data_IF_804576524956
#
_entry.id   IF_804576524956
#
_cell.length_a   1.000
_cell.length_b   1.000
_cell.length_c   1.000
_cell.angle_alpha   90.00
_cell.angle_beta   90.00
_cell.angle_gamma   90.00
#
_symmetry.space_group_name_H-M   'P 1'
#
loop_
_entity.id
_entity.type
_entity.pdbx_description
1 polymer ?
#
# COMPACT_ATOMS: atom_id res chain seq x y z
N UNK A 1 10.62 -8.98 -6.90
CA UNK A 1 10.86 -9.96 -5.43
C UNK A 1 11.64 -9.03 -4.43
N UNK A 2 12.82 -8.49 -4.71
CA UNK A 2 13.65 -7.50 -4.05
C UNK A 2 12.72 -6.32 -4.10
N UNK A 3 12.45 -5.67 -2.72
CA UNK A 3 12.55 -4.45 -2.43
C UNK A 3 13.38 -3.80 -2.92
N UNK A 4 13.17 -2.18 -3.22
CA UNK A 4 11.84 -1.44 -3.47
C UNK A 4 11.57 -2.15 -4.61
N UNK A 5 9.80 -2.18 -5.17
CA UNK A 5 9.45 -2.28 -6.37
C UNK A 5 9.10 -0.12 -6.85
N UNK A 6 10.04 -0.52 -8.30
CA UNK A 6 9.82 0.97 -8.72
C UNK A 6 9.09 1.10 -10.00
N UNK A 7 8.18 1.69 -10.42
CA UNK A 7 6.96 1.77 -10.98
C UNK A 7 6.75 3.62 -11.57
N UNK A 8 7.15 4.10 -12.75
CA UNK A 8 6.98 5.01 -13.00
C UNK A 8 8.33 6.32 -11.73
N UNK A 9 7.47 7.19 -10.95
CA UNK A 9 8.18 8.24 -9.82
C UNK A 9 7.75 7.26 -8.91
N UNK A 10 7.05 6.19 -8.54
CA UNK A 10 6.93 5.68 -7.22
C UNK A 10 8.25 4.51 -6.82
N UNK A 11 8.75 5.15 -5.89
CA UNK A 11 9.29 3.43 -5.07
C UNK A 11 8.06 3.15 -3.59
N UNK A 12 8.21 1.55 -3.98
CA UNK A 12 7.33 0.81 -2.80
C UNK A 12 7.98 0.44 -2.04
N UNK A 13 7.37 -0.09 -0.97
CA UNK A 13 7.98 -1.20 0.32
C UNK A 13 6.46 -1.77 1.03
N UNK A 14 6.28 -2.52 1.11
CA UNK A 14 5.34 -3.35 2.05
C UNK A 14 6.07 -4.11 2.86
N UNK A 15 6.13 -4.09 4.19
CA UNK A 15 6.13 -4.76 5.53
C UNK A 15 5.00 -5.28 6.21
N UNK A 16 4.72 -6.42 6.19
CA UNK A 16 3.27 -7.01 6.40
C UNK A 16 3.40 -8.41 5.29
N UNK A 17 2.28 -8.59 5.68
CA UNK A 17 0.80 -9.40 5.09
C UNK A 17 -0.26 -9.51 5.03
N UNK A 18 -0.72 -10.42 3.68
CA UNK A 18 -2.46 -10.64 3.38
C UNK A 18 -2.33 -12.02 4.00
N UNK A 19 -2.60 -12.57 5.19
CA UNK A 19 -2.77 -13.66 5.81
C UNK A 19 -3.62 -14.50 4.78
N UNK A 20 -3.18 -15.83 4.40
CA UNK A 20 -4.09 -16.49 3.41
C UNK A 20 -4.13 -16.21 1.94
N UNK A 21 -3.01 -14.94 1.75
CA UNK A 21 -3.25 -14.15 0.26
C UNK A 21 -3.74 -15.29 -0.90
N UNK A 22 -2.65 -16.49 -0.96
CA UNK A 22 -3.19 -17.17 -2.90
C UNK A 22 -4.74 -17.51 -2.86
N UNK A 23 -5.82 -17.48 -1.48
CA UNK A 23 -7.04 -17.28 -1.43
C UNK A 23 -7.39 -16.01 -2.08
N UNK A 24 -7.36 -15.37 -1.86
CA UNK A 24 -7.69 -14.31 -2.29
C UNK A 24 -6.86 -13.23 -3.31
N UNK A 25 -5.92 -13.86 -3.60
CA UNK A 25 -5.44 -13.00 -4.68
C UNK A 25 -5.48 -12.83 -6.10
N UNK A 26 -7.21 -13.78 -6.56
CA UNK A 26 -7.76 -13.90 -7.92
C UNK A 26 -8.47 -12.65 -7.44
N UNK A 27 -9.42 -12.62 -6.55
CA UNK A 27 -9.89 -11.00 -6.44
C UNK A 27 -9.79 -10.36 -6.73
N UNK A 28 -8.57 -9.69 -5.67
CA UNK A 28 -7.53 -8.94 -5.43
C UNK A 28 -7.21 -8.37 -7.06
N UNK A 29 -6.51 -9.13 -7.84
CA UNK A 29 -5.97 -8.67 -9.22
C UNK A 29 -7.10 -8.58 -10.01
N UNK A 30 -8.06 -8.81 -9.64
CA UNK A 30 -9.80 -8.91 -10.68
C UNK A 30 -9.89 -7.46 -10.51
N UNK A 31 -9.69 -6.77 -9.36
CA UNK A 31 -10.29 -5.43 -9.56
C UNK A 31 -9.37 -4.43 -9.94
N UNK A 32 -8.26 -4.91 -10.67
CA UNK A 32 -7.10 -3.81 -11.26
C UNK A 32 -7.44 -3.81 -12.54
N UNK A 33 -7.61 -2.86 -12.99
CA UNK A 33 -7.40 -2.41 -14.46
C UNK A 33 -6.32 -3.16 -15.35
N UNK A 34 -6.95 -3.76 -16.48
CA UNK A 34 -5.90 -4.06 -17.35
C UNK A 34 -4.24 -3.46 -17.65
N UNK A 35 -4.26 -2.01 -17.61
CA UNK A 35 -2.90 -1.64 -17.60
C UNK A 35 -2.27 -2.02 -16.19
N UNK A 36 -3.22 -1.81 -14.95
CA UNK A 36 -2.52 -2.36 -14.01
C UNK A 36 -1.61 -4.01 -13.54
N UNK A 37 -2.61 -4.53 -14.34
CA UNK A 37 -2.86 -5.96 -13.87
C UNK A 37 -0.96 -5.68 -14.91
N UNK A 38 -1.46 -5.69 -16.13
CA UNK A 38 -0.38 -6.16 -17.61
C UNK A 38 1.30 -5.95 -16.97
N UNK A 39 2.00 -4.37 -15.97
CA UNK A 39 3.05 -4.46 -15.26
C UNK A 39 3.28 -5.57 -14.81
N UNK A 40 2.56 -6.09 -13.95
CA UNK A 40 2.72 -7.21 -13.06
C UNK A 40 3.79 -8.34 -13.33
N UNK A 41 4.93 -8.75 -12.20
CA UNK A 41 5.95 -9.92 -12.62
C UNK A 41 5.62 -10.86 -11.87
N UNK A 42 5.37 -10.35 -10.78
CA UNK A 42 5.33 -11.87 -9.72
C UNK A 42 4.02 -11.76 -9.41
N UNK A 43 3.82 -12.96 -8.08
CA UNK A 43 3.30 -13.21 -7.43
C UNK A 43 2.63 -13.17 -5.92
N UNK A 44 3.65 -11.87 -5.58
CA UNK A 44 3.49 -11.95 -4.12
C UNK A 44 2.49 -10.60 -4.02
N UNK A 45 1.83 -10.91 -2.82
CA UNK A 45 1.14 -9.54 -1.78
C UNK A 45 1.54 -8.53 -2.40
N UNK A 46 2.55 -7.90 -1.87
CA UNK A 46 3.44 -6.90 -2.30
C UNK A 46 3.13 -6.34 -3.34
N UNK A 47 3.50 -7.18 -4.56
CA UNK A 47 3.62 -6.04 -5.78
C UNK A 47 2.17 -6.24 -6.09
N UNK A 48 1.39 -6.62 -5.56
CA UNK A 48 -0.16 -7.21 -6.39
C UNK A 48 -0.95 -5.44 -5.15
N UNK A 49 -0.22 -5.34 -3.78
CA UNK A 49 -0.89 -3.96 -3.25
C UNK A 49 -0.35 -2.80 -3.70
N UNK A 50 0.75 -2.82 -4.15
CA UNK A 50 1.22 -1.77 -5.04
C UNK A 50 0.99 -1.75 -6.81
N UNK A 51 0.23 -3.04 -7.15
CA UNK A 51 -0.05 -2.49 -8.42
C UNK A 51 -1.74 -2.01 -8.05
N UNK A 52 -2.53 -2.05 -6.90
CA UNK A 52 -4.06 -1.68 -6.13
C UNK A 52 -3.45 0.23 -6.24
N UNK A 53 -2.38 0.30 -5.35
CA UNK A 53 -2.16 1.35 -5.34
C UNK A 53 -2.07 2.28 -6.67
N UNK A 54 -1.39 1.79 -7.13
CA UNK A 54 -0.98 2.26 -8.90
C UNK A 54 -2.34 3.07 -9.31
N UNK A 55 -3.05 1.80 -9.28
CA UNK A 55 -4.54 2.20 -10.50
C UNK A 55 -5.64 3.47 -9.89
N UNK A 56 -5.22 2.84 -8.55
CA UNK A 56 -6.50 4.13 -7.52
C UNK A 56 -5.54 5.54 -7.35
N UNK A 57 -4.47 5.47 -7.50
CA UNK A 57 -3.45 6.87 -7.68
C UNK A 57 -3.78 7.30 -8.65
N UNK A 58 -4.33 6.73 -10.18
CA UNK A 58 -4.17 7.02 -11.55
C UNK A 58 -5.49 7.63 -11.83
N UNK A 59 -6.54 7.22 -10.88
CA UNK A 59 -7.89 7.42 -11.00
C UNK A 59 -8.19 8.80 -10.20
N UNK A 60 -7.58 8.56 -9.30
CA UNK A 60 -7.59 9.95 -8.51
C UNK A 60 -7.44 11.61 -9.42
N UNK A 61 -8.32 12.32 -8.91
CA UNK A 61 -8.03 13.75 -9.77
C UNK A 61 -8.15 15.05 -8.67
N UNK A 62 -7.63 15.98 -8.70
CA UNK A 62 -7.70 17.11 -8.25
C UNK A 62 -7.24 17.50 -7.05
N UNK A 63 -6.27 16.63 -6.42
CA UNK A 63 -4.85 16.55 -5.02
C UNK A 63 -3.75 17.14 -5.53
N UNK A 64 -3.23 17.50 -4.76
CA UNK A 64 -1.83 17.90 -4.53
C UNK A 64 -1.18 16.30 -4.90
N UNK A 65 0.00 16.29 -5.67
CA UNK A 65 0.62 15.20 -5.78
C UNK A 65 0.96 14.19 -4.23
N UNK A 66 1.62 14.61 -3.28
CA UNK A 66 1.07 14.37 -1.66
C UNK A 66 0.49 13.89 -0.90
N UNK A 67 -0.82 14.46 -1.27
CA UNK A 67 -2.38 14.35 -0.79
C UNK A 67 -2.86 13.31 -1.51
N UNK A 68 -2.82 12.89 -2.78
CA UNK A 68 -3.32 12.04 -3.57
C UNK A 68 -2.59 10.84 -3.26
N UNK A 69 -1.44 10.99 -2.77
CA UNK A 69 -0.28 9.61 -2.21
C UNK A 69 -1.48 9.26 -1.00
N UNK A 70 -1.17 10.04 -0.49
CA UNK A 70 -2.14 9.66 0.72
C UNK A 70 -3.59 9.33 0.69
N UNK A 71 -4.55 9.93 0.13
CA UNK A 71 -5.84 9.29 -0.12
C UNK A 71 -5.61 7.43 -1.05
N UNK A 72 -4.91 7.69 -1.68
CA UNK A 72 -4.74 6.21 -2.23
C UNK A 72 -3.86 5.34 -1.93
N UNK A 73 -3.19 5.70 -0.47
CA UNK A 73 -2.84 4.51 0.51
C UNK A 73 -3.75 4.26 1.19
N UNK A 74 -4.87 4.90 1.40
CA UNK A 74 -5.71 4.75 2.54
C UNK A 74 -7.01 4.35 1.74
N UNK A 75 -7.09 4.20 0.56
CA UNK A 75 -7.92 3.28 -0.35
C UNK A 75 -7.17 2.30 -0.35
N UNK A 76 -5.82 2.06 -0.65
CA UNK A 76 -5.36 0.75 -1.31
C UNK A 76 -5.94 -0.25 0.07
N UNK A 77 -5.81 0.67 1.39
CA UNK A 77 -6.00 -0.09 2.54
C UNK A 77 -7.19 -0.69 2.91
N UNK A 78 -8.02 0.31 2.67
CA UNK A 78 -9.52 0.02 3.01
C UNK A 78 -9.97 -0.99 1.83
N UNK A 79 -9.93 -1.08 0.26
CA UNK A 79 -9.89 -1.94 -0.60
C UNK A 79 -9.73 -2.98 -0.45
N UNK A 80 -8.56 -3.37 0.43
CA UNK A 80 -7.74 -5.04 0.79
C UNK A 80 -9.30 -5.65 1.69
N UNK A 81 -8.89 -5.02 2.93
CA UNK A 81 -9.81 -4.59 4.07
C UNK A 81 -11.21 -5.55 3.38
N UNK A 82 -11.90 -4.61 3.03
CA UNK A 82 -13.42 -5.06 2.63
C UNK A 82 -13.50 -6.05 1.95
N UNK A 83 -11.99 -6.20 0.90
CA UNK A 83 -12.54 -7.61 0.00
C UNK A 83 -12.62 -8.71 1.08
N UNK A 84 -11.25 -8.79 1.90
CA UNK A 84 -10.57 -10.02 3.02
C UNK A 84 -12.11 -10.20 3.54
N UNK A 85 -12.83 -8.99 4.11
CA UNK A 85 -14.40 -9.13 4.74
C UNK A 85 -15.12 -9.80 4.29
N UNK A 86 -15.37 -9.09 2.37
CA UNK A 86 -16.37 -10.01 1.58
C UNK A 86 -15.91 -11.06 1.46
N UNK A 87 -14.72 -11.58 1.07
CA UNK A 87 -14.54 -12.76 1.42
C UNK A 87 -14.20 -14.06 2.21
N UNK A 88 -15.04 -13.66 3.32
CA UNK A 88 -15.37 -14.32 4.64
C UNK A 88 -13.67 -14.00 5.58
N UNK A 89 -12.78 -14.27 4.60
CA UNK A 89 -11.09 -14.15 5.70
C UNK A 89 -11.08 -13.19 6.69
N UNK A 90 -10.97 -14.35 8.00
CA UNK A 90 -10.82 -13.54 9.39
C UNK A 90 -9.36 -13.54 9.71
N UNK A 91 -8.46 -14.31 8.80
CA UNK A 91 -7.37 -14.03 8.66
C UNK A 91 -6.13 -13.16 9.22
N UNK A 92 -6.68 -12.10 8.96
CA UNK A 92 -6.74 -10.64 8.92
C UNK A 92 -5.09 -10.21 7.79
N UNK A 93 -4.65 -8.86 7.98
CA UNK A 93 -3.45 -7.92 7.46
C UNK A 93 -2.37 -7.41 8.30
N UNK A 94 -1.05 -7.26 7.88
CA UNK A 94 -0.68 -6.37 8.17
C UNK A 94 0.23 -5.33 6.67
N UNK A 95 -0.29 -4.15 7.08
CA UNK A 95 -0.17 -3.29 5.80
C UNK A 95 0.89 -2.16 6.17
N UNK A 96 2.11 -2.36 6.19
CA UNK A 96 2.70 -1.18 6.66
C UNK A 96 3.67 -0.72 5.48
N UNK A 97 2.64 -0.39 4.87
CA UNK A 97 3.55 0.67 3.27
C UNK A 97 4.28 1.73 3.79
N UNK A 98 5.23 1.86 2.56
CA UNK A 98 5.95 2.62 2.25
C UNK A 98 6.25 3.37 0.99
N UNK A 99 5.45 4.75 0.46
CA UNK A 99 5.44 5.19 -0.77
C UNK A 99 5.95 6.46 -1.26
N UNK A 100 6.79 6.88 -2.17
CA UNK A 100 7.72 8.02 -2.44
C UNK A 100 7.60 7.78 -3.57
N UNK A 101 7.35 9.39 -4.23
CA UNK A 101 7.25 10.09 -5.36
C UNK A 101 8.82 10.44 -6.09
N UNK A 102 9.86 10.67 -5.07
CA UNK A 102 11.15 10.91 -4.62
C UNK A 102 11.09 12.49 -4.20
N UNK A 103 10.13 12.89 -3.99
CA UNK A 103 10.07 14.68 -3.08
C UNK A 103 9.74 14.12 -1.80
N UNK A 104 7.90 13.64 -1.63
CA UNK A 104 7.51 13.17 -0.56
C UNK A 104 7.23 11.55 -0.38
N UNK A 105 7.19 11.38 1.04
CA UNK A 105 6.84 9.92 1.32
C UNK A 105 5.15 9.81 2.28
N UNK A 106 4.81 8.84 2.03
CA UNK A 106 3.74 8.91 2.81
C UNK A 106 3.72 7.21 3.26
N UNK A 107 3.44 7.21 4.56
CA UNK A 107 4.01 5.84 5.31
C UNK A 107 2.80 5.62 6.36
N UNK A 108 2.33 4.11 5.93
CA UNK A 108 1.58 3.38 6.73
C UNK A 108 2.03 2.47 7.92
N UNK A 109 1.15 2.95 9.12
CA UNK A 109 0.83 1.34 10.06
C UNK A 109 -0.37 0.70 10.08
N UNK A 110 -0.57 -0.32 9.81
CA UNK A 110 -1.78 -0.98 9.34
C UNK A 110 -1.77 -1.72 9.77
N UNK A 111 -2.71 -3.08 11.54
CA UNK A 111 -2.77 -4.19 11.65
C UNK A 111 -4.48 -4.15 11.44
N UNK A 112 -5.09 -5.51 11.13
CA UNK A 112 -5.91 -5.98 12.00
C UNK A 112 -5.80 -6.89 13.15
N UNK A 113 -5.05 -7.49 13.50
CA UNK A 113 -4.52 -7.95 14.39
C UNK A 113 -4.11 -6.80 15.87
N UNK A 114 -4.60 -6.93 16.68
CA UNK A 114 -4.62 -5.72 17.84
C UNK A 114 -6.03 -4.71 18.06
N UNK A 115 -6.76 -4.99 17.51
CA UNK A 115 -8.09 -4.42 17.33
C UNK A 115 -8.68 -5.16 19.12
N UNK A 116 -8.45 -5.43 20.16
CA UNK A 116 -7.87 -5.54 20.91
C UNK A 116 -8.22 -4.46 21.84
N UNK A 117 -9.10 -4.46 22.94
CA UNK A 117 -9.39 -3.19 23.71
C UNK A 117 -8.07 -2.50 24.26
N UNK A 118 -7.47 -1.55 23.53
CA UNK A 118 -6.96 0.02 24.17
C UNK A 118 -5.66 -0.20 22.88
N UNK A 119 -5.68 -1.08 22.06
CA UNK A 119 -4.32 -0.60 20.89
C UNK A 119 -4.82 0.00 19.82
N UNK A 120 -4.67 1.03 19.22
CA UNK A 120 -4.74 2.08 18.14
C UNK A 120 -3.45 1.46 17.40
N UNK A 121 -3.29 0.51 16.88
CA UNK A 121 -2.04 0.74 16.09
C UNK A 121 -1.83 1.13 14.21
N UNK A 122 -3.20 1.95 14.19
CA UNK A 122 -3.13 2.05 13.23
C UNK A 122 -2.95 3.42 12.48
N UNK A 123 -1.95 4.11 12.15
CA UNK A 123 -1.41 5.72 11.89
C UNK A 123 -0.96 5.60 10.34
N UNK A 124 -1.43 6.77 10.06
CA UNK A 124 -0.63 7.29 8.72
C UNK A 124 0.48 8.61 8.98
N UNK A 125 1.51 8.55 8.26
CA UNK A 125 2.30 9.58 8.38
C UNK A 125 3.12 10.12 7.22
N UNK A 126 2.88 11.58 7.00
CA UNK A 126 2.94 12.52 5.50
C UNK A 126 4.05 13.17 5.81
N UNK A 127 5.61 13.20 4.68
CA UNK A 127 6.32 13.63 4.89
C UNK A 127 6.29 14.34 3.15
N UNK A 128 6.74 15.91 3.55
CA UNK A 128 6.22 16.90 2.47
C UNK A 128 7.63 17.50 1.97
N UNK A 129 8.86 17.13 2.45
CA UNK A 129 9.99 17.83 2.35
C UNK A 129 10.76 16.72 1.61
N UNK A 130 11.70 17.38 0.66
CA UNK A 130 12.85 16.71 0.05
C UNK A 130 13.80 16.30 1.23
N UNK A 131 13.67 14.79 1.18
CA UNK A 131 14.92 14.28 2.02
C UNK A 131 16.18 14.75 1.69
N UNK A 132 16.06 15.95 2.81
CA UNK A 132 18.39 16.46 3.17
C UNK A 132 18.55 15.72 4.00
N UNK A 133 19.49 14.97 2.98
CA UNK A 133 20.98 14.10 3.03
C UNK A 133 21.15 15.32 4.62
N UNK A 134 21.10 14.87 5.73
CA UNK A 134 21.68 15.71 7.20
C UNK A 134 22.41 14.38 7.21
N UNK A 135 23.62 14.97 7.13
CA UNK A 135 25.05 13.48 7.47
C UNK A 135 24.81 13.03 9.08
N UNK A 136 24.18 12.01 9.07
CA UNK A 136 24.23 11.09 10.04
C UNK A 136 25.75 10.50 10.63
N UNK A 137 25.49 11.76 11.75
CA UNK A 137 26.88 10.97 12.42
C UNK A 137 26.18 9.88 13.51
N UNK A 138 27.22 8.56 13.03
CA UNK A 138 26.57 7.45 13.56
C UNK A 138 27.38 7.46 15.14
#
# INVERSE_FOLDING_TARGET
NCHPFAREQFAFMHNGSIREFQTVKRQLRHELSDSSYAWMQGTTDSETIFALFADIYSALKGESSTEKMATAVLATIESIEVLLKSAGHTAGCDLNLVVSDGRSAVVSRYSTEGISEGMIPNSLYVHRTPLQLQSWQL
#
